data_IF_034988720168
#
_entry.id   IF_034988720168
#
_cell.length_a   1.000
_cell.length_b   1.000
_cell.length_c   1.000
_cell.angle_alpha   90.00
_cell.angle_beta   90.00
_cell.angle_gamma   90.00
#
_symmetry.space_group_name_H-M   'P 1'
#
loop_
_entity.id
_entity.type
_entity.pdbx_description
1 polymer ?
#
# COMPACT_ATOMS: atom_id res chain seq x y z
N UNK A 1 -23.16 3.35 9.73
CA UNK A 1 -22.40 3.59 9.86
C UNK A 1 -22.48 5.23 9.49
N UNK A 2 -21.29 6.11 9.88
CA UNK A 2 -21.33 7.55 9.51
C UNK A 2 -20.36 7.59 8.17
N UNK A 3 -20.42 8.45 7.38
CA UNK A 3 -20.00 8.33 6.07
C UNK A 3 -17.94 8.52 6.82
N UNK A 4 -17.75 9.22 7.55
CA UNK A 4 -16.65 9.21 8.44
C UNK A 4 -15.64 7.97 8.94
N UNK A 5 -16.67 6.80 9.28
CA UNK A 5 -16.27 5.59 9.61
C UNK A 5 -16.17 5.08 8.17
N UNK A 6 -16.72 4.61 7.11
CA UNK A 6 -16.00 4.20 6.50
C UNK A 6 -15.46 4.24 5.19
N UNK A 7 -14.72 5.63 5.34
CA UNK A 7 -13.77 6.53 4.48
C UNK A 7 -12.29 5.52 5.58
N UNK A 8 -12.38 6.39 6.97
CA UNK A 8 -11.53 5.32 7.82
C UNK A 8 -11.39 3.86 7.39
N UNK A 9 -12.28 3.52 7.51
CA UNK A 9 -12.15 1.75 7.11
C UNK A 9 -11.41 1.29 5.63
N UNK A 10 -11.82 2.17 4.78
CA UNK A 10 -10.93 1.82 3.74
C UNK A 10 -9.33 2.56 3.50
N UNK A 11 -9.41 3.42 4.11
CA UNK A 11 -8.02 3.94 4.48
C UNK A 11 -7.17 2.96 4.97
N UNK A 12 -7.98 1.96 6.47
CA UNK A 12 -7.01 1.46 6.87
C UNK A 12 -7.13 -0.17 6.43
N UNK A 13 -7.84 -0.51 5.89
CA UNK A 13 -7.84 -2.33 4.66
C UNK A 13 -6.71 -1.91 3.85
N UNK A 14 -6.28 -0.50 3.66
CA UNK A 14 -4.52 -0.59 2.46
C UNK A 14 -3.21 -0.46 3.52
N UNK A 15 -3.76 -0.93 4.82
CA UNK A 15 -2.26 -0.93 5.32
C UNK A 15 -1.61 0.69 4.84
N UNK A 16 -1.59 1.77 4.91
CA UNK A 16 -0.65 2.70 4.64
C UNK A 16 0.35 2.84 5.08
N UNK A 17 0.78 2.81 6.38
CA UNK A 17 2.36 1.94 6.30
C UNK A 17 2.72 1.28 5.16
N UNK A 18 2.52 0.33 4.85
CA UNK A 18 2.90 -0.45 4.29
C UNK A 18 2.86 0.38 2.60
N UNK A 19 2.17 0.87 2.30
CA UNK A 19 2.15 1.66 1.22
C UNK A 19 2.87 2.69 0.84
N UNK A 20 2.96 3.37 2.17
CA UNK A 20 4.68 4.52 2.25
C UNK A 20 5.95 3.58 2.11
N UNK A 21 6.14 2.70 3.05
CA UNK A 21 7.09 1.66 2.69
C UNK A 21 7.69 1.49 1.19
N UNK A 22 6.49 1.31 0.86
CA UNK A 22 7.04 0.70 -0.72
C UNK A 22 7.13 1.86 -1.72
N UNK A 23 6.43 2.92 -1.26
CA UNK A 23 6.76 3.74 -2.06
C UNK A 23 8.35 4.41 -2.38
N UNK A 24 8.74 4.52 -0.94
CA UNK A 24 10.11 4.70 -0.67
C UNK A 24 10.93 3.72 -1.12
N UNK A 25 10.71 2.42 -0.87
CA UNK A 25 11.51 1.27 -1.60
C UNK A 25 11.90 1.77 -2.96
N UNK A 26 10.76 1.87 -4.22
CA UNK A 26 11.03 2.28 -5.52
C UNK A 26 11.52 3.49 -5.43
N UNK A 27 11.49 4.64 -4.63
CA UNK A 27 12.12 5.72 -5.04
C UNK A 27 13.63 5.55 -4.65
N UNK A 28 14.23 4.74 -4.13
CA UNK A 28 15.52 4.39 -3.44
C UNK A 28 16.06 3.18 -4.77
N UNK A 29 15.25 2.58 -4.67
CA UNK A 29 15.29 1.54 -6.08
C UNK A 29 16.14 2.06 -7.53
N UNK A 30 15.24 2.93 -7.55
CA UNK A 30 15.34 3.95 -8.99
C UNK A 30 16.65 4.67 -8.71
N UNK A 31 16.81 4.85 -7.34
CA UNK A 31 17.85 6.45 -7.22
C UNK A 31 19.03 5.51 -7.07
N UNK A 32 19.13 4.36 -6.69
CA UNK A 32 20.63 3.00 -6.83
C UNK A 32 20.61 2.46 -8.13
N UNK A 33 19.91 2.52 -8.89
CA UNK A 33 19.70 1.34 -10.17
C UNK A 33 20.15 2.05 -11.25
N UNK A 34 19.46 3.50 -11.69
CA UNK A 34 19.85 4.30 -12.90
C UNK A 34 21.20 4.66 -12.86
N UNK A 35 21.37 4.28 -14.27
CA UNK A 35 22.95 4.91 -15.37
C UNK A 35 22.82 6.30 -15.14
N UNK A 36 21.86 7.04 -15.34
CA UNK A 36 21.29 8.17 -15.97
C UNK A 36 20.45 8.71 -14.94
N UNK A 37 20.32 10.03 -14.87
CA UNK A 37 19.43 10.79 -13.81
C UNK A 37 17.65 10.11 -14.74
N UNK A 38 17.22 9.98 -13.48
CA UNK A 38 15.45 9.20 -14.25
C UNK A 38 15.14 10.64 -13.80
N UNK A 39 13.59 10.78 -14.90
CA UNK A 39 12.81 12.27 -14.61
C UNK A 39 12.16 11.97 -13.19
N UNK A 40 12.26 13.19 -12.25
CA UNK A 40 11.46 13.01 -11.06
C UNK A 40 9.88 12.91 -11.69
N UNK A 41 9.43 12.61 -12.34
CA UNK A 41 8.15 12.72 -12.55
C UNK A 41 7.17 10.97 -12.58
N UNK A 42 8.93 10.15 -13.66
CA UNK A 42 8.77 8.75 -13.31
C UNK A 42 9.26 8.27 -12.32
N UNK A 43 9.88 8.76 -11.59
CA UNK A 43 10.12 8.55 -9.84
C UNK A 43 8.74 8.70 -9.49
N UNK A 44 8.34 9.37 -9.45
CA UNK A 44 6.83 9.61 -8.81
C UNK A 44 5.68 8.79 -9.29
N UNK A 45 5.32 8.98 -10.76
CA UNK A 45 4.66 7.75 -11.03
C UNK A 45 4.78 6.38 -10.43
N UNK A 46 6.12 6.02 -10.71
CA UNK A 46 6.38 4.77 -10.39
C UNK A 46 6.29 4.17 -8.86
N UNK A 47 6.48 4.97 -8.15
CA UNK A 47 6.59 4.87 -6.74
C UNK A 47 5.18 4.64 -6.05
N UNK A 48 4.25 5.61 -6.69
CA UNK A 48 2.59 6.04 -6.78
C UNK A 48 2.21 4.52 -7.17
N UNK A 49 2.56 4.38 -7.97
CA UNK A 49 1.54 3.03 -8.99
C UNK A 49 2.06 1.80 -7.84
N UNK A 50 3.45 1.55 -7.38
CA UNK A 50 3.58 0.61 -6.88
C UNK A 50 3.06 0.24 -5.25
N UNK A 51 2.60 1.86 -4.71
CA UNK A 51 2.32 2.27 -3.81
C UNK A 51 0.83 1.27 -3.53
N UNK A 52 -0.05 1.57 -4.62
CA UNK A 52 -1.30 1.52 -4.94
C UNK A 52 -1.34 -0.16 -5.19
N UNK A 53 -0.46 -0.67 -6.18
CA UNK A 53 -0.26 -2.18 -6.27
C UNK A 53 0.07 -2.54 -4.84
N UNK A 54 0.65 -2.46 -4.08
CA UNK A 54 0.86 -2.84 -2.28
C UNK A 54 -0.50 -2.81 -1.83
N UNK A 55 -1.00 -1.31 -1.93
CA UNK A 55 -2.45 -1.17 -1.63
C UNK A 55 -3.64 -2.16 -1.28
N UNK A 56 -3.44 -2.74 -2.91
CA UNK A 56 -4.50 -3.60 -3.56
C UNK A 56 -4.15 -5.40 -2.47
N UNK A 57 -3.29 -5.61 -2.88
CA UNK A 57 -2.21 -6.63 -2.56
C UNK A 57 -3.22 -6.79 -1.04
N UNK A 58 -2.16 -5.79 -0.19
CA UNK A 58 -2.83 -5.80 1.21
C UNK A 58 -4.60 -6.33 1.06
N UNK A 59 -5.42 -5.60 0.57
CA UNK A 59 -7.11 -5.83 0.57
C UNK A 59 -7.03 -7.15 0.11
N UNK A 60 -6.38 -7.90 -1.23
CA UNK A 60 -6.88 -8.69 -1.23
C UNK A 60 -6.36 -9.67 -0.49
N UNK A 61 -5.04 -9.75 0.20
CA UNK A 61 -4.51 -10.46 1.16
C UNK A 61 -5.49 -10.80 2.37
N UNK A 62 -6.29 -9.58 2.60
CA UNK A 62 -7.77 -9.04 4.10
C UNK A 62 -8.40 -10.21 3.61
N UNK A 63 -8.82 -10.09 2.27
CA UNK A 63 -10.20 -11.13 1.58
C UNK A 63 -10.09 -12.19 1.81
N UNK A 64 -8.53 -13.05 1.42
CA UNK A 64 -8.45 -14.65 1.61
C UNK A 64 -8.26 -14.84 2.80
N UNK A 65 -7.87 -14.11 3.58
CA UNK A 65 -7.98 -14.69 5.02
C UNK A 65 -8.89 -14.19 6.60
N UNK A 66 -9.80 -13.72 5.62
CA UNK A 66 -11.12 -13.26 6.36
C UNK A 66 -11.64 -14.02 7.49
N UNK A 67 -11.10 -16.14 7.33
CA UNK A 67 -12.16 -16.60 8.00
C UNK A 67 -10.60 -17.08 8.85
N UNK A 68 -9.34 -17.00 8.99
CA UNK A 68 -8.23 -17.13 9.45
C UNK A 68 -7.96 -15.87 10.57
N UNK A 69 -8.00 -14.91 10.06
CA UNK A 69 -7.65 -13.29 10.94
C UNK A 69 -9.44 -12.89 11.47
N UNK A 70 -10.69 -13.62 12.02
CA UNK A 70 -11.27 -13.78 12.75
C UNK A 70 -11.29 -14.30 14.07
N UNK A 71 -9.63 -15.18 14.11
CA UNK A 71 -9.44 -15.62 15.05
C UNK A 71 -7.70 -15.01 15.55
N UNK A 72 -6.66 -15.26 14.92
CA UNK A 72 -5.75 -14.31 14.83
C UNK A 72 -5.06 -12.78 14.38
N UNK A 73 -6.42 -11.78 13.97
CA UNK A 73 -6.24 -10.72 13.91
C UNK A 73 -7.69 -9.92 14.17
N UNK A 74 -8.71 -9.99 15.22
CA UNK A 74 -9.84 -9.74 15.30
C UNK A 74 -10.54 -8.23 15.82
N UNK A 75 -9.43 -7.70 15.49
CA UNK A 75 -9.61 -6.19 14.69
C UNK A 75 -8.99 -5.06 13.40
N UNK A 76 -8.82 -6.35 12.99
CA UNK A 76 -8.65 -6.13 10.92
C UNK A 76 -10.37 -5.28 10.86
N UNK A 77 -10.26 -4.61 9.87
CA UNK A 77 -11.21 -3.85 9.53
C UNK A 77 -11.96 -4.52 8.75
#
# INVERSE_FOLDING_TARGET
MSLSKQIIAYIKITRPLNAVITFFVVVVAILISQKEQTDFYVILLASIAAALVAAAGNIINDIFDIETDKISHPKRV
#
